data_IF_447138763882
#
_entry.id   IF_447138763882
#
_cell.length_a   1.000
_cell.length_b   1.000
_cell.length_c   1.000
_cell.angle_alpha   90.00
_cell.angle_beta   90.00
_cell.angle_gamma   90.00
#
_symmetry.space_group_name_H-M   'P 1'
#
loop_
_entity.id
_entity.type
_entity.pdbx_description
1 polymer ?
#
# COMPACT_ATOMS: atom_id res chain seq x y z
N UNK A 1 -6.31 -16.98 1.82
CA UNK A 1 -6.60 -17.44 0.60
C UNK A 1 -8.17 -16.90 0.12
N UNK A 2 -8.99 -18.02 1.04
CA UNK A 2 -10.33 -18.53 0.62
C UNK A 2 -11.20 -17.03 0.51
N UNK A 3 -10.96 -16.39 1.39
CA UNK A 3 -11.46 -14.84 1.84
C UNK A 3 -10.77 -13.73 0.78
N UNK A 4 -9.57 -13.89 0.52
CA UNK A 4 -9.24 -12.94 -0.46
C UNK A 4 -9.44 -13.02 -1.72
N UNK A 5 -9.89 -14.41 -2.61
CA UNK A 5 -10.32 -14.98 -3.67
C UNK A 5 -11.99 -14.17 -3.90
N UNK A 6 -12.75 -14.03 -2.57
CA UNK A 6 -13.82 -13.50 -2.87
C UNK A 6 -14.33 -12.15 -2.97
N UNK A 7 -13.69 -11.56 -1.99
CA UNK A 7 -13.54 -10.45 -1.92
C UNK A 7 -12.91 -9.31 -3.49
N UNK A 8 -11.63 -9.70 -3.81
CA UNK A 8 -11.08 -8.84 -5.67
C UNK A 8 -11.80 -9.24 -6.23
N UNK A 9 -13.09 -10.12 -6.68
CA UNK A 9 -13.53 -10.47 -7.26
C UNK A 9 -14.84 -9.49 -7.24
N UNK A 10 -15.42 -9.25 -6.39
CA UNK A 10 -16.76 -8.48 -5.89
C UNK A 10 -16.08 -6.73 -5.89
N UNK A 11 -15.33 -6.13 -6.02
CA UNK A 11 -15.06 -5.00 -6.77
C UNK A 11 -14.53 -4.86 -7.84
N UNK A 12 -13.85 -5.66 -8.83
CA UNK A 12 -13.40 -5.37 -9.90
C UNK A 12 -15.32 -5.38 -11.01
N UNK A 13 -16.17 -5.66 -10.59
CA UNK A 13 -17.37 -5.01 -11.04
C UNK A 13 -18.14 -3.93 -11.04
N UNK A 14 -17.87 -3.02 -9.73
CA UNK A 14 -18.22 -2.13 -9.14
C UNK A 14 -17.87 -0.91 -10.08
N UNK A 15 -16.69 -0.96 -10.72
CA UNK A 15 -15.46 0.70 -11.25
C UNK A 15 -16.48 0.41 -12.50
N UNK A 16 -17.42 -0.06 -12.92
CA UNK A 16 -17.33 0.12 -14.59
C UNK A 16 -18.77 1.09 -14.63
N UNK A 17 -19.28 2.30 -13.70
CA UNK A 17 -20.48 2.92 -14.07
C UNK A 17 -20.06 4.20 -13.61
N UNK A 18 -18.73 4.67 -13.63
CA UNK A 18 -18.50 6.51 -13.39
C UNK A 18 -17.43 6.87 -13.94
N UNK A 19 -17.46 7.53 -15.15
CA UNK A 19 -16.35 8.15 -15.83
C UNK A 19 -16.76 9.13 -17.21
N UNK A 20 -17.51 10.33 -16.96
CA UNK A 20 -16.72 11.20 -18.60
C UNK A 20 -16.96 12.66 -17.53
N UNK A 21 -16.03 13.60 -17.52
CA UNK A 21 -15.99 15.22 -18.14
C UNK A 21 -14.57 15.67 -18.10
N UNK A 22 -14.21 16.09 -18.67
CA UNK A 22 -13.33 16.96 -18.95
C UNK A 22 -12.40 18.08 -18.52
N UNK A 23 -11.19 18.15 -17.99
CA UNK A 23 -10.72 19.59 -18.82
C UNK A 23 -9.37 19.56 -18.73
N UNK A 24 -8.27 20.06 -19.67
CA UNK A 24 -7.08 20.64 -20.13
C UNK A 24 -6.94 21.78 -19.89
N UNK A 25 -5.95 21.99 -19.08
CA UNK A 25 -5.37 23.00 -19.58
C UNK A 25 -3.43 23.06 -19.08
N UNK A 26 -2.77 24.23 -19.98
CA UNK A 26 -1.32 24.09 -20.46
C UNK A 26 -0.41 24.63 -19.73
N UNK A 27 0.94 24.47 -19.53
CA UNK A 27 1.83 24.73 -18.20
C UNK A 27 2.80 26.34 -19.74
N UNK A 28 3.40 26.87 -18.60
CA UNK A 28 4.60 28.18 -18.95
C UNK A 28 5.42 27.75 -17.91
N UNK A 29 6.43 27.57 -18.32
CA UNK A 29 7.74 27.50 -17.44
C UNK A 29 8.36 29.30 -18.13
N UNK A 30 8.94 29.88 -17.04
CA UNK A 30 9.83 30.69 -17.18
C UNK A 30 11.27 30.55 -16.50
N UNK A 31 11.98 31.04 -17.43
CA UNK A 31 13.52 30.63 -17.47
C UNK A 31 14.55 31.68 -16.92
N UNK A 32 15.11 31.81 -15.92
CA UNK A 32 15.51 32.65 -14.94
C UNK A 32 17.08 32.89 -15.70
N UNK A 33 17.52 34.10 -15.95
CA UNK A 33 18.95 34.28 -16.72
C UNK A 33 20.47 33.86 -15.50
N UNK A 34 21.39 33.73 -16.29
CA UNK A 34 22.93 33.34 -15.68
C UNK A 34 23.69 35.03 -15.83
N UNK A 35 23.64 35.53 -14.69
CA UNK A 35 24.82 36.59 -14.46
C UNK A 35 26.16 36.14 -13.83
N UNK A 36 27.19 36.42 -14.40
CA UNK A 36 28.42 35.63 -14.52
C UNK A 36 28.99 37.19 -13.14
N UNK A 37 29.90 36.58 -12.80
CA UNK A 37 31.21 37.20 -12.39
C UNK A 37 32.39 36.45 -11.34
N UNK A 38 33.37 36.80 -12.24
CA UNK A 38 34.66 35.69 -11.42
C UNK A 38 35.64 36.76 -11.25
N UNK A 39 35.89 37.22 -9.81
CA UNK A 39 37.33 37.45 -9.78
C UNK A 39 37.42 36.58 -8.46
N UNK A 40 38.63 35.93 -8.18
CA UNK A 40 39.36 35.42 -7.37
C UNK A 40 40.37 36.01 -6.19
N UNK A 41 39.59 35.86 -5.24
CA UNK A 41 40.23 36.26 -3.96
C UNK A 41 40.91 35.08 -2.79
N UNK A 42 41.48 35.28 -2.66
CA UNK A 42 42.27 34.02 -1.76
C UNK A 42 41.51 34.28 -0.83
N UNK A 43 40.42 33.62 -0.25
CA UNK A 43 39.85 33.24 0.83
C UNK A 43 40.38 32.50 1.51
N UNK A 44 40.73 32.18 2.77
CA UNK A 44 40.55 30.76 3.31
C UNK A 44 39.16 30.40 3.73
N UNK A 45 39.19 29.12 2.87
CA UNK A 45 37.66 28.32 2.65
C UNK A 45 36.80 28.61 3.68
N UNK A 46 35.82 29.22 3.73
CA UNK A 46 34.69 29.92 5.02
C UNK A 46 34.60 28.41 5.66
N UNK A 47 34.52 28.70 6.74
CA UNK A 47 34.44 27.23 7.79
C UNK A 47 33.42 28.01 8.77
N UNK A 48 32.53 26.90 9.17
CA UNK A 48 31.54 27.20 10.38
C UNK A 48 31.81 26.52 11.52
N UNK A 49 32.28 26.56 12.85
CA UNK A 49 32.22 25.66 14.17
C UNK A 49 30.34 25.77 14.46
N UNK A 50 30.31 24.32 14.59
CA UNK A 50 28.87 23.60 15.37
C UNK A 50 29.27 23.12 16.76
N UNK A 51 28.46 23.25 17.59
CA UNK A 51 28.19 22.38 18.69
C UNK A 51 27.70 21.06 18.17
N UNK A 52 27.91 19.89 18.31
CA UNK A 52 27.09 18.70 18.06
C UNK A 52 27.36 17.81 18.73
N UNK A 53 26.40 17.33 19.37
CA UNK A 53 26.05 16.04 20.08
C UNK A 53 26.92 14.87 19.74
N UNK A 54 27.67 14.06 20.24
CA UNK A 54 28.71 13.29 19.75
C UNK A 54 28.75 11.91 20.90
N UNK A 55 28.57 11.03 20.35
CA UNK A 55 28.83 9.74 21.11
C UNK A 55 30.61 9.66 21.61
N UNK A 56 30.47 8.17 22.37
CA UNK A 56 31.76 8.16 22.72
C UNK A 56 32.69 7.63 21.60
N UNK A 57 34.23 8.02 21.43
CA UNK A 57 34.72 7.77 20.52
C UNK A 57 36.07 6.78 20.85
N UNK A 58 35.73 5.55 20.89
CA UNK A 58 36.61 4.54 21.82
C UNK A 58 36.73 3.12 20.62
N UNK A 59 38.57 2.98 20.95
CA UNK A 59 38.47 1.54 20.62
C UNK A 59 37.42 0.09 20.75
N UNK A 60 37.65 0.62 22.71
CA UNK A 60 37.53 -0.53 23.39
C UNK A 60 35.97 -0.48 24.43
N UNK A 61 35.31 0.26 23.94
CA UNK A 61 33.82 0.81 24.40
C UNK A 61 33.08 1.49 22.95
N UNK A 62 31.31 0.68 23.08
CA UNK A 62 30.64 0.38 22.60
C UNK A 62 30.09 1.65 22.45
N UNK A 63 29.93 2.21 21.43
CA UNK A 63 29.05 3.72 21.93
C UNK A 63 27.75 3.81 21.64
N UNK A 64 27.03 2.33 21.80
CA UNK A 64 25.59 2.83 22.12
C UNK A 64 25.32 1.85 23.27
N UNK A 65 25.93 1.21 24.01
CA UNK A 65 25.53 0.26 25.39
C UNK A 65 26.31 0.83 26.15
N UNK A 66 27.96 1.43 26.32
CA UNK A 66 29.33 1.71 27.00
C UNK A 66 29.51 0.85 27.64
N UNK A 67 29.17 -0.49 26.97
CA UNK A 67 29.66 -1.65 27.73
C UNK A 67 31.13 -1.67 27.22
N UNK A 68 32.15 -2.28 27.79
CA UNK A 68 33.54 -2.82 27.26
C UNK A 68 33.38 -3.82 26.10
N UNK A 69 34.07 -3.48 25.03
CA UNK A 69 34.22 -4.46 23.90
C UNK A 69 35.21 -5.78 24.10
N UNK A 70 34.87 -6.98 24.20
CA UNK A 70 35.51 -7.78 24.43
C UNK A 70 35.12 -9.08 23.08
N UNK A 71 36.56 -8.75 22.42
CA UNK A 71 36.23 -9.22 20.96
C UNK A 71 35.86 -8.59 20.02
N UNK A 72 34.96 -9.63 19.10
CA UNK A 72 34.85 -9.11 17.49
C UNK A 72 33.56 -8.15 17.58
N UNK A 73 34.51 -6.59 17.91
CA UNK A 73 33.51 -5.21 16.76
C UNK A 73 34.05 -5.40 15.97
N UNK A 74 33.08 -4.35 15.52
CA UNK A 74 32.46 -3.65 14.16
C UNK A 74 32.19 -2.24 14.00
N UNK A 75 32.79 -1.59 13.08
CA UNK A 75 32.55 -0.13 12.50
C UNK A 75 31.22 -0.47 11.81
N UNK A 76 30.15 0.88 11.87
CA UNK A 76 29.27 0.62 11.07
C UNK A 76 29.04 1.34 9.82
N UNK A 77 28.45 1.02 9.06
CA UNK A 77 28.50 1.88 7.46
C UNK A 77 28.59 3.15 7.50
N UNK A 78 28.92 3.90 6.73
CA UNK A 78 28.38 5.57 6.90
C UNK A 78 27.05 6.24 7.14
N UNK A 79 26.67 5.50 5.89
CA UNK A 79 25.22 5.60 5.87
C UNK A 79 24.10 5.43 6.84
N UNK A 80 24.54 4.32 7.39
CA UNK A 80 24.03 4.19 9.23
C UNK A 80 24.51 5.64 9.98
N UNK A 81 25.73 5.61 9.72
CA UNK A 81 26.08 7.03 11.36
C UNK A 81 25.38 8.09 10.33
N UNK A 82 25.17 8.44 9.04
CA UNK A 82 24.39 9.55 8.34
C UNK A 82 22.78 9.50 8.68
N UNK A 83 22.02 8.35 9.05
CA UNK A 83 20.71 8.35 9.27
C UNK A 83 21.08 8.58 10.60
N UNK A 84 21.74 7.94 11.52
CA UNK A 84 21.51 8.29 13.23
C UNK A 84 21.62 9.68 13.12
N UNK A 85 22.48 10.41 12.81
CA UNK A 85 22.71 11.97 12.65
C UNK A 85 21.63 12.64 12.51
N UNK A 86 20.77 12.20 11.24
CA UNK A 86 19.25 13.13 10.91
C UNK A 86 18.60 12.27 11.38
N UNK A 87 18.50 11.32 12.63
CA UNK A 87 17.16 11.27 12.88
C UNK A 87 17.40 11.28 14.80
N UNK A 88 18.32 11.43 14.92
CA UNK A 88 18.65 11.59 16.52
C UNK A 88 19.33 12.81 16.76
N UNK A 89 19.78 13.88 16.00
CA UNK A 89 20.62 14.59 16.11
C UNK A 89 22.02 14.61 16.79
N UNK A 90 22.95 12.86 16.71
CA UNK A 90 23.68 12.90 17.61
C UNK A 90 24.91 12.19 16.19
N UNK A 91 26.10 12.82 15.96
CA UNK A 91 27.17 12.42 14.87
C UNK A 91 27.89 11.17 16.18
N UNK A 92 28.41 10.08 15.25
CA UNK A 92 28.69 9.07 15.15
C UNK A 92 30.14 9.31 14.53
N UNK A 93 31.42 9.31 15.53
CA UNK A 93 32.60 9.38 14.76
C UNK A 93 33.05 8.07 14.26
N UNK A 94 33.52 8.53 12.75
CA UNK A 94 34.31 7.22 12.26
C UNK A 94 35.69 6.49 12.93
N UNK A 95 35.35 5.21 12.74
CA UNK A 95 35.73 3.94 13.40
C UNK A 95 35.63 4.25 15.05
N UNK A 96 34.30 4.80 15.35
CA UNK A 96 33.76 4.44 16.47
C UNK A 96 33.49 3.16 16.33
N UNK A 97 33.14 1.97 17.39
CA UNK A 97 32.73 0.35 17.11
C UNK A 97 31.60 0.36 18.19
N UNK A 98 30.81 -0.94 17.86
CA UNK A 98 29.60 -1.42 18.11
C UNK A 98 29.77 -2.83 18.04
N UNK A 99 29.01 -3.12 19.59
CA UNK A 99 29.18 -4.39 20.01
C UNK A 99 28.09 -5.56 19.07
N UNK A 100 28.67 -6.59 18.41
CA UNK A 100 27.40 -7.81 18.13
C UNK A 100 25.99 -7.41 18.69
N UNK A 101 26.07 -7.65 19.91
CA UNK A 101 24.74 -7.76 20.68
C UNK A 101 23.90 -6.31 20.11
N UNK A 102 24.46 -5.56 19.52
CA UNK A 102 23.11 -4.64 18.91
C UNK A 102 23.26 -4.56 17.28
N UNK A 103 24.04 -5.98 16.83
CA UNK A 103 24.04 -6.06 15.29
C UNK A 103 23.22 -6.88 14.46
N UNK A 104 22.23 -6.77 13.56
CA UNK A 104 21.41 -8.05 12.74
C UNK A 104 22.23 -7.53 11.40
N UNK A 105 22.59 -8.91 10.95
CA UNK A 105 23.06 -9.00 9.51
C UNK A 105 24.29 -7.80 9.36
N UNK A 106 24.83 -7.50 10.22
CA UNK A 106 26.12 -6.62 9.83
C UNK A 106 25.33 -4.78 10.15
N UNK A 107 23.93 -4.81 10.32
CA UNK A 107 23.54 -3.42 11.06
C UNK A 107 22.79 -3.50 11.83
N UNK A 108 22.70 -1.60 12.14
CA UNK A 108 22.13 -1.81 13.69
C UNK A 108 20.57 -2.19 14.17
N UNK A 109 20.32 -2.78 15.17
CA UNK A 109 18.76 -3.31 15.05
C UNK A 109 18.38 -2.04 15.85
N UNK A 110 16.72 -1.44 14.99
CA UNK A 110 16.01 -0.28 15.62
C UNK A 110 16.27 0.03 16.72
N UNK A 111 16.03 -1.14 18.04
CA UNK A 111 15.94 -0.98 19.32
C UNK A 111 17.30 -0.73 19.70
N UNK A 112 18.47 -0.89 18.96
CA UNK A 112 20.31 -0.27 19.68
C UNK A 112 19.45 1.07 19.02
N UNK A 113 19.28 1.49 17.76
CA UNK A 113 19.10 3.12 17.94
C UNK A 113 18.23 3.97 18.91
N UNK A 114 17.39 3.44 19.19
CA UNK A 114 16.83 4.03 20.19
C UNK A 114 17.65 4.12 21.31
N UNK A 115 18.11 3.73 22.45
CA UNK A 115 19.03 3.64 23.06
C UNK A 115 20.25 4.16 22.97
N UNK A 116 21.02 4.84 21.81
CA UNK A 116 21.98 5.61 21.71
C UNK A 116 21.70 7.15 21.87
N UNK A 117 23.22 7.53 23.07
CA UNK A 117 22.62 8.92 23.71
C UNK A 117 24.18 9.67 23.43
N UNK A 118 23.72 11.20 23.47
CA UNK A 118 24.91 11.77 23.29
C UNK A 118 26.22 11.97 24.86
N UNK A 119 27.21 11.81 24.32
CA UNK A 119 28.33 11.63 25.77
C UNK A 119 28.66 12.94 25.92
N UNK A 120 28.79 13.94 24.57
CA UNK A 120 29.42 14.68 25.14
C UNK A 120 28.95 16.11 24.27
N UNK A 121 29.16 17.28 24.41
CA UNK A 121 29.19 18.11 22.84
C UNK A 121 30.63 18.78 22.74
N UNK A 122 30.56 19.02 21.67
CA UNK A 122 32.45 18.97 20.54
C UNK A 122 32.06 20.18 19.87
N UNK A 123 32.59 21.19 19.06
CA UNK A 123 32.57 22.21 19.14
C UNK A 123 33.65 21.64 17.30
N UNK A 124 32.77 21.18 15.92
CA UNK A 124 33.16 20.95 14.92
C UNK A 124 33.13 22.39 14.46
N UNK A 125 34.59 22.60 13.31
CA UNK A 125 34.72 23.16 12.17
C UNK A 125 34.01 22.31 11.10
N UNK A 126 33.36 23.21 10.36
CA UNK A 126 32.74 22.62 9.23
C UNK A 126 33.05 23.17 8.00
N UNK A 127 34.14 22.67 6.48
CA UNK A 127 34.08 23.69 5.44
C UNK A 127 32.93 23.84 5.10
N UNK A 128 32.87 24.35 3.67
CA UNK A 128 32.08 24.70 2.83
C UNK A 128 31.54 23.49 2.34
N UNK A 129 32.16 22.67 1.59
CA UNK A 129 32.60 21.09 1.32
C UNK A 129 31.26 20.38 2.03
N UNK A 130 31.82 20.21 3.47
CA UNK A 130 31.22 19.55 4.50
C UNK A 130 29.89 19.52 4.88
N UNK A 131 29.77 20.88 4.95
CA UNK A 131 28.22 21.40 4.72
C UNK A 131 27.09 21.28 3.66
N UNK A 132 27.97 21.65 2.53
CA UNK A 132 27.18 21.07 1.40
C UNK A 132 26.84 19.48 1.33
N UNK A 133 27.99 18.92 1.59
CA UNK A 133 27.77 17.44 1.77
C UNK A 133 26.55 17.34 2.72
N UNK A 134 25.93 17.45 4.13
CA UNK A 134 25.74 17.08 4.82
C UNK A 134 24.28 17.46 4.68
N UNK A 135 23.92 18.74 3.80
CA UNK A 135 22.60 19.19 3.19
C UNK A 135 22.40 18.39 2.60
N UNK A 136 23.23 17.81 1.43
CA UNK A 136 22.56 16.83 0.33
C UNK A 136 22.40 15.64 0.88
N UNK A 137 23.20 15.38 1.76
CA UNK A 137 22.38 13.87 2.57
C UNK A 137 21.29 13.92 3.23
N UNK A 138 21.12 15.46 4.02
CA UNK A 138 19.93 15.02 4.68
C UNK A 138 18.56 15.58 3.76
N UNK A 139 18.98 16.44 2.37
CA UNK A 139 18.34 16.03 1.51
C UNK A 139 17.36 14.99 1.49
N UNK A 140 18.76 13.95 0.91
CA UNK A 140 18.46 12.40 0.31
C UNK A 140 17.60 11.76 1.66
N UNK A 141 18.04 11.39 2.55
CA UNK A 141 17.32 10.78 3.87
C UNK A 141 16.01 11.66 3.97
N UNK A 142 15.90 12.92 4.07
CA UNK A 142 14.37 13.64 4.50
C UNK A 142 13.66 12.72 2.84
N UNK A 143 13.70 13.03 1.92
CA UNK A 143 13.02 12.32 0.95
C UNK A 143 13.34 11.34 0.87
N UNK A 144 14.01 10.17 1.24
CA UNK A 144 13.67 8.64 2.01
C UNK A 144 13.08 8.69 2.61
N UNK A 145 12.50 9.55 3.86
CA UNK A 145 11.53 9.48 4.99
C UNK A 145 9.61 9.66 4.11
N UNK A 146 8.97 8.84 4.47
CA UNK A 146 7.77 9.06 4.40
C UNK A 146 6.87 9.04 2.65
N UNK A 147 7.50 8.11 1.63
CA UNK A 147 7.12 7.22 0.98
C UNK A 147 6.47 6.04 1.17
N UNK A 148 5.35 5.66 0.57
CA UNK A 148 5.03 4.09 0.44
C UNK A 148 5.63 3.64 -0.32
N UNK A 149 6.69 3.66 -0.60
CA UNK A 149 7.55 2.51 -1.27
C UNK A 149 7.38 1.18 -1.84
N UNK A 150 7.00 0.88 -2.48
CA UNK A 150 6.48 -0.70 -2.72
C UNK A 150 7.16 -1.53 -3.54
N UNK A 151 8.44 -0.65 -4.25
CA UNK A 151 9.29 -1.04 -5.52
C UNK A 151 10.65 -1.53 -3.80
N UNK A 152 10.90 -0.30 -3.04
CA UNK A 152 11.86 -1.10 -2.37
C UNK A 152 11.77 -2.01 -1.62
N UNK A 153 11.80 -2.88 -0.63
CA UNK A 153 11.65 -4.53 0.09
C UNK A 153 11.86 -4.04 1.39
N UNK A 154 12.61 -2.92 1.49
CA UNK A 154 12.99 -2.57 2.78
C UNK A 154 12.11 -1.21 3.64
N UNK A 155 11.08 -0.62 2.68
CA UNK A 155 10.98 0.67 2.70
C UNK A 155 9.59 0.49 3.97
N UNK A 156 9.12 -0.74 3.49
CA UNK A 156 7.89 -1.00 4.28
C UNK A 156 7.85 -2.15 5.08
N UNK A 157 7.21 -2.53 6.47
CA UNK A 157 7.16 -3.65 7.24
C UNK A 157 6.19 -4.82 6.67
N UNK A 158 6.71 -6.70 7.17
CA UNK A 158 5.75 -7.16 6.57
C UNK A 158 4.30 -6.92 6.96
N UNK A 159 3.92 -6.82 8.20
CA UNK A 159 3.16 -6.27 8.71
C UNK A 159 1.89 -4.83 8.12
N UNK A 160 2.90 -4.20 8.05
CA UNK A 160 2.41 -2.46 7.12
C UNK A 160 1.82 -2.85 5.66
N UNK A 161 2.02 -4.01 4.85
CA UNK A 161 2.22 -4.76 3.64
C UNK A 161 0.96 -5.57 4.04
N UNK A 162 0.80 -6.05 5.21
CA UNK A 162 -0.32 -7.09 5.06
C UNK A 162 -1.70 -6.15 5.37
N UNK A 163 -1.32 -5.49 6.15
CA UNK A 163 -2.23 -4.29 6.33
C UNK A 163 -3.43 -3.33 5.36
N UNK A 164 -2.30 -2.82 4.81
CA UNK A 164 -2.13 -2.09 3.50
C UNK A 164 -3.00 -2.84 2.37
N UNK A 165 -2.51 -4.29 1.95
CA UNK A 165 -2.87 -4.88 0.99
C UNK A 165 -3.55 -6.44 1.33
N UNK A 166 -3.48 -6.90 2.17
CA UNK A 166 -4.02 -8.17 2.48
C UNK A 166 -3.35 -9.03 2.37
N UNK A 167 -1.81 -8.50 2.12
CA UNK A 167 -0.87 -10.09 1.59
C UNK A 167 0.39 -9.81 2.07
N UNK A 168 1.47 -10.22 2.29
CA UNK A 168 2.27 -10.30 3.06
C UNK A 168 3.45 -10.16 1.69
N UNK A 169 4.48 -9.84 1.88
CA UNK A 169 5.67 -9.52 1.02
C UNK A 169 5.69 -10.77 -0.18
N UNK A 170 6.16 -11.99 0.62
CA UNK A 170 6.16 -13.08 -0.38
C UNK A 170 5.28 -13.60 -1.50
N UNK A 171 4.20 -13.50 -1.19
CA UNK A 171 2.58 -13.75 -1.12
C UNK A 171 2.56 -12.31 -2.60
N UNK A 172 2.58 -11.54 -2.18
CA UNK A 172 2.17 -10.10 -3.37
C UNK A 172 3.74 -10.33 -4.27
N UNK A 173 4.86 -10.73 -3.85
CA UNK A 173 5.89 -10.77 -5.37
C UNK A 173 5.63 -11.99 -5.99
N UNK A 174 4.74 -13.05 -5.66
CA UNK A 174 4.36 -14.20 -6.34
C UNK A 174 3.26 -13.72 -7.30
N UNK A 175 2.31 -12.68 -6.85
CA UNK A 175 1.28 -12.12 -7.74
C UNK A 175 1.68 -11.45 -8.59
N UNK A 176 2.68 -10.67 -8.29
CA UNK A 176 3.39 -9.58 -9.15
C UNK A 176 4.32 -10.35 -10.36
N UNK A 177 4.59 -11.42 -10.28
CA UNK A 177 5.38 -12.47 -11.23
C UNK A 177 4.51 -12.87 -12.28
N UNK A 178 3.24 -13.54 -11.47
CA UNK A 178 1.87 -14.19 -12.40
C UNK A 178 1.55 -13.25 -13.31
N UNK A 179 1.33 -11.76 -13.41
CA UNK A 179 0.99 -10.87 -13.97
C UNK A 179 2.19 -9.88 -14.75
N UNK A 180 3.26 -10.06 -14.55
CA UNK A 180 4.84 -9.74 -15.20
C UNK A 180 4.34 -9.69 -16.62
N UNK A 181 3.51 -10.91 -17.34
CA UNK A 181 3.86 -10.81 -19.03
C UNK A 181 2.76 -9.64 -19.32
N UNK A 182 2.07 -8.93 -18.56
CA UNK A 182 1.15 -7.73 -18.87
C UNK A 182 2.06 -6.28 -19.59
N UNK A 183 2.24 -5.60 -20.71
CA UNK A 183 2.38 -4.57 -20.77
C UNK A 183 2.09 -3.42 -20.05
N UNK A 184 2.60 -3.31 -18.37
CA UNK A 184 2.51 -1.65 -18.07
C UNK A 184 3.76 -1.63 -18.60
N UNK A 185 3.41 0.35 -19.02
CA UNK A 185 4.77 1.26 -18.62
C UNK A 185 5.18 1.77 -17.41
N UNK A 186 6.25 1.48 -17.01
CA UNK A 186 6.46 1.63 -15.91
C UNK A 186 6.74 3.29 -16.19
N UNK A 187 6.72 4.17 -15.14
CA UNK A 187 7.43 5.75 -14.92
C UNK A 187 7.46 5.80 -14.03
N UNK A 188 8.55 7.00 -13.40
CA UNK A 188 9.13 6.91 -12.27
C UNK A 188 8.29 7.34 -10.87
N UNK A 189 6.60 7.77 -11.15
CA UNK A 189 6.13 7.58 -10.00
C UNK A 189 4.39 6.71 -9.99
N UNK A 190 4.71 5.27 -10.84
CA UNK A 190 4.29 4.29 -11.36
C UNK A 190 4.90 3.16 -11.67
N UNK A 191 4.70 2.02 -10.77
CA UNK A 191 5.73 1.10 -11.12
C UNK A 191 3.97 -0.35 -10.86
N UNK A 192 4.61 -1.05 -11.73
CA UNK A 192 3.29 -2.02 -11.65
C UNK A 192 2.97 -2.61 -10.12
N UNK A 193 4.01 -2.64 -9.55
CA UNK A 193 4.02 -2.60 -7.66
C UNK A 193 2.75 -1.64 -7.18
N UNK A 194 3.37 -0.44 -7.77
CA UNK A 194 2.44 0.98 -7.16
C UNK A 194 0.64 0.85 -7.58
N UNK A 195 0.80 0.01 -8.73
CA UNK A 195 -1.10 0.12 -9.55
C UNK A 195 -1.53 -1.07 -8.94
N UNK A 196 -0.78 -2.31 -8.53
CA UNK A 196 -1.28 -3.41 -7.85
C UNK A 196 -1.80 -3.03 -6.47
N UNK A 197 -1.16 -2.44 -5.43
CA UNK A 197 -0.68 -1.95 -3.99
C UNK A 197 -2.04 -0.64 -4.46
N UNK A 198 -2.75 0.05 -4.98
CA UNK A 198 -3.28 1.28 -4.98
C UNK A 198 -4.70 0.30 -5.44
N UNK A 199 -4.97 -0.77 -5.94
CA UNK A 199 -5.94 -1.34 -6.36
C UNK A 199 -6.14 -2.32 -4.98
N UNK A 200 -5.33 -2.88 -4.53
CA UNK A 200 -5.36 -3.65 -2.86
C UNK A 200 -6.04 -2.77 -1.62
N UNK A 201 -5.39 -1.34 -1.93
CA UNK A 201 -6.06 -0.55 -0.98
C UNK A 201 -7.20 -0.19 -1.08
N UNK A 202 -7.16 0.18 -2.11
CA UNK A 202 -9.19 0.02 -2.41
C UNK A 202 -9.82 -0.77 -2.20
N UNK A 203 -9.66 -1.97 -2.57
CA UNK A 203 -10.33 -3.24 -2.27
C UNK A 203 -10.28 -3.52 -0.33
N UNK A 204 -9.30 -3.17 0.16
CA UNK A 204 -9.38 -3.59 1.22
C UNK A 204 -9.83 -2.58 2.30
N UNK A 205 -9.54 -1.16 1.87
CA UNK A 205 -9.73 -0.01 3.08
C UNK A 205 -10.94 0.56 2.66
N UNK A 206 -11.33 0.49 1.46
CA UNK A 206 -12.33 1.19 0.80
C UNK A 206 -12.43 2.75 0.79
N UNK A 207 -10.66 2.96 0.39
CA UNK A 207 -10.13 4.54 0.10
C UNK A 207 -10.72 4.82 -1.17
N UNK A 208 -11.17 6.14 -0.84
CA UNK A 208 -11.37 7.62 -2.36
C UNK A 208 -10.14 7.73 -2.77
N UNK A 209 -9.91 8.04 -4.51
CA UNK A 209 -9.14 7.95 -5.28
C UNK A 209 -8.06 9.31 -4.73
N UNK A 210 -8.97 10.38 -4.17
CA UNK A 210 -8.00 11.37 -3.86
C UNK A 210 -6.86 10.97 -2.67
N UNK A 211 -7.31 10.12 -1.74
CA UNK A 211 -6.76 9.84 -0.53
C UNK A 211 -5.72 8.67 -0.78
N UNK A 212 -5.86 7.78 -1.85
CA UNK A 212 -4.87 7.01 -2.76
C UNK A 212 -3.88 8.35 -3.13
N UNK A 213 -4.23 8.78 -3.92
CA UNK A 213 -3.06 9.82 -4.41
C UNK A 213 -2.24 10.57 -3.71
N UNK A 214 -3.11 11.11 -2.44
CA UNK A 214 -2.28 11.65 -1.39
C UNK A 214 -0.94 10.57 -0.78
N UNK A 215 -1.45 9.12 -0.39
CA UNK A 215 -0.59 8.23 0.33
C UNK A 215 0.52 7.57 -0.98
N UNK A 216 0.29 7.65 -2.05
CA UNK A 216 1.03 6.98 -3.20
C UNK A 216 2.08 8.45 -3.52
N UNK A 217 1.74 9.49 -3.02
CA UNK A 217 1.87 10.77 -4.15
C UNK A 217 1.93 10.63 -5.78
N UNK A 218 0.74 10.32 -5.98
CA UNK A 218 0.35 10.41 -7.09
C UNK A 218 0.12 11.38 -7.83
N UNK A 219 0.40 12.16 -9.31
CA UNK A 219 -0.02 13.57 -9.20
C UNK A 219 -0.94 14.02 -9.26
N UNK A 220 -2.08 13.21 -9.91
CA UNK A 220 -3.95 13.24 -9.87
C UNK A 220 -4.66 12.16 -8.83
N UNK A 221 -5.57 12.33 -8.64
CA UNK A 221 -7.04 10.87 -8.48
C UNK A 221 -7.32 10.37 -9.97
N UNK A 222 -6.59 11.19 -11.24
CA UNK A 222 -6.82 10.51 -12.41
C UNK A 222 -5.87 9.54 -12.86
N UNK A 223 -4.69 10.02 -12.28
CA UNK A 223 -3.34 8.33 -12.47
C UNK A 223 -3.45 7.74 -11.71
N UNK A 224 -4.31 7.41 -10.07
CA UNK A 224 -4.53 6.55 -9.41
C UNK A 224 -5.69 5.91 -10.13
N UNK A 225 -7.14 6.38 -10.92
CA UNK A 225 -7.80 5.61 -11.10
C UNK A 225 -7.30 4.90 -12.61
N UNK A 226 -6.32 5.62 -13.75
CA UNK A 226 -5.77 4.81 -14.41
C UNK A 226 -4.62 3.53 -14.07
N UNK A 227 -4.51 4.01 -12.60
CA UNK A 227 -3.27 2.49 -12.14
C UNK A 227 -4.40 1.44 -11.79
N UNK A 228 -5.30 2.08 -11.02
CA UNK A 228 -6.15 0.69 -10.87
C UNK A 228 -6.70 -0.21 -12.18
N UNK A 229 -7.18 0.96 -12.74
CA UNK A 229 -7.61 0.08 -14.28
C UNK A 229 -6.60 -0.91 -15.04
N UNK A 230 -5.67 -0.50 -14.76
CA UNK A 230 -4.31 -0.84 -15.69
C UNK A 230 -3.82 -2.69 -14.55
N UNK A 231 -4.10 -2.33 -13.63
CA UNK A 231 -3.50 -3.69 -12.48
C UNK A 231 -4.68 -4.36 -12.57
N UNK A 232 -6.14 -3.76 -12.97
CA UNK A 232 -7.13 -5.30 -12.62
C UNK A 232 -7.23 -5.91 -14.11
N UNK A 233 -6.86 -4.81 -15.11
CA UNK A 233 -6.69 -5.52 -16.23
C UNK A 233 -5.91 -6.46 -16.49
N UNK A 234 -5.04 -6.50 -15.83
CA UNK A 234 -3.57 -6.96 -15.73
C UNK A 234 -4.05 -8.79 -14.86
N UNK A 235 -4.47 -8.36 -13.38
CA UNK A 235 -5.08 -9.15 -12.66
C UNK A 235 -6.10 -9.89 -13.45
N UNK A 236 -6.96 -9.72 -13.89
CA UNK A 236 -8.17 -9.97 -15.13
C UNK A 236 -7.79 -10.87 -15.83
N UNK A 237 -6.92 -11.08 -16.50
CA UNK A 237 -6.10 -11.40 -17.67
C UNK A 237 -4.95 -12.11 -16.99
N UNK A 238 -4.56 -12.47 -16.31
CA UNK A 238 -3.35 -12.81 -15.93
C UNK A 238 -3.39 -14.25 -14.75
N UNK A 239 -4.00 -13.34 -13.89
CA UNK A 239 -4.37 -14.31 -12.50
C UNK A 239 -5.59 -15.44 -12.64
N UNK A 240 -6.55 -14.19 -12.62
CA UNK A 240 -8.30 -14.73 -12.57
C UNK A 240 -8.46 -15.56 -12.98
N UNK A 241 -8.09 -16.11 -14.29
CA UNK A 241 -8.34 -17.20 -15.14
C UNK A 241 -7.57 -18.90 -13.91
N UNK A 242 -6.69 -18.43 -14.08
CA UNK A 242 -5.78 -19.65 -13.09
C UNK A 242 -6.08 -19.93 -11.87
N UNK A 243 -6.31 -18.69 -11.19
CA UNK A 243 -6.73 -18.71 -9.72
C UNK A 243 -7.76 -18.03 -9.00
N UNK A 244 -9.06 -18.00 -9.54
CA UNK A 244 -9.90 -17.25 -9.12
C UNK A 244 -11.19 -17.63 -9.90
N UNK A 245 -11.20 -18.26 -11.27
CA UNK A 245 -12.65 -18.28 -11.76
C UNK A 245 -12.93 -19.86 -11.68
N UNK A 246 -14.09 -20.25 -11.86
CA UNK A 246 -14.63 -21.09 -12.10
C UNK A 246 -14.01 -22.15 -12.40
N UNK A 247 -12.93 -22.00 -13.75
CA UNK A 247 -12.42 -22.57 -15.06
C UNK A 247 -11.49 -23.01 -14.59
N UNK A 248 -10.59 -22.64 -13.14
CA UNK A 248 -9.33 -23.03 -13.04
C UNK A 248 -9.57 -24.20 -11.62
N UNK A 249 -10.89 -24.28 -11.61
CA UNK A 249 -11.26 -25.80 -10.53
C UNK A 249 -12.16 -26.91 -10.62
N UNK A 250 -11.81 -27.93 -10.84
CA UNK A 250 -12.93 -29.08 -11.21
C UNK A 250 -14.17 -29.39 -10.30
N UNK A 251 -14.88 -29.63 -10.66
CA UNK A 251 -16.38 -30.14 -10.09
C UNK A 251 -15.94 -30.92 -8.69
N UNK A 252 -15.31 -32.43 -9.23
CA UNK A 252 -14.71 -33.29 -8.21
C UNK A 252 -13.50 -32.73 -6.98
N UNK A 253 -12.62 -32.05 -7.74
CA UNK A 253 -12.03 -31.01 -6.36
C UNK A 253 -12.86 -29.82 -5.48
N UNK A 254 -13.78 -29.38 -6.72
CA UNK A 254 -14.62 -28.82 -5.32
C UNK A 254 -15.70 -29.36 -4.16
N UNK A 255 -15.91 -30.60 -4.78
CA UNK A 255 -17.04 -31.05 -3.78
C UNK A 255 -15.88 -32.76 -2.52
N UNK A 256 -14.84 -32.78 -2.86
CA UNK A 256 -13.68 -33.33 -2.25
C UNK A 256 -12.75 -32.22 -1.13
N UNK A 257 -12.63 -31.22 -1.88
CA UNK A 257 -11.84 -29.79 -1.06
C UNK A 257 -12.60 -28.81 -0.68
N UNK A 258 -13.83 -28.50 -0.74
CA UNK A 258 -14.48 -27.32 -0.30
C UNK A 258 -16.03 -27.97 -0.16
N UNK A 259 -16.31 -28.69 -0.09
CA UNK A 259 -18.09 -29.04 0.39
C UNK A 259 -17.71 -29.88 1.65
N UNK A 260 -18.43 -29.20 2.74
CA UNK A 260 -18.19 -29.26 4.12
C UNK A 260 -18.99 -30.96 4.21
N UNK A 261 -18.31 -32.01 5.06
CA UNK A 261 -19.44 -33.22 4.93
C UNK A 261 -20.98 -33.00 5.90
N UNK A 262 -20.55 -31.25 6.88
CA UNK A 262 -22.03 -31.13 7.23
C UNK A 262 -22.87 -30.38 5.82
N UNK A 263 -22.30 -29.63 4.83
CA UNK A 263 -23.12 -29.17 4.35
C UNK A 263 -23.71 -30.26 3.36
N UNK A 264 -22.86 -31.50 2.99
CA UNK A 264 -23.10 -32.64 2.03
C UNK A 264 -24.28 -33.45 2.29
N UNK A 265 -24.42 -33.43 4.15
CA UNK A 265 -25.51 -34.62 4.56
C UNK A 265 -26.93 -34.14 4.78
N UNK A 266 -26.73 -32.42 5.49
CA UNK A 266 -27.64 -31.34 5.30
C UNK A 266 -28.75 -30.73 4.13
N UNK A 267 -27.90 -30.72 2.90
CA UNK A 267 -28.36 -29.92 1.47
C UNK A 267 -28.12 -31.57 0.37
N UNK A 268 -26.99 -32.38 0.83
CA UNK A 268 -26.86 -33.28 -0.34
C UNK A 268 -27.81 -34.64 -0.92
N UNK A 269 -28.30 -34.76 -0.04
CA UNK A 269 -29.06 -35.97 -0.13
C UNK A 269 -27.98 -37.39 -0.05
N UNK A 270 -26.99 -37.28 0.08
CA UNK A 270 -25.95 -38.49 -0.15
C UNK A 270 -25.39 -38.58 -1.63
N UNK A 271 -24.12 -38.27 -1.48
CA UNK A 271 -22.96 -38.21 -2.43
C UNK A 271 -23.01 -37.54 -3.69
N UNK A 272 -22.06 -37.11 -3.75
CA UNK A 272 -21.23 -36.21 -5.05
C UNK A 272 -22.61 -34.52 -5.41
N UNK A 273 -23.04 -34.19 -4.47
CA UNK A 273 -23.76 -32.81 -4.44
C UNK A 273 -23.04 -31.86 -3.84
N UNK A 274 -22.46 -30.97 -5.10
CA UNK A 274 -21.84 -29.65 -4.83
C UNK A 274 -23.11 -28.95 -4.32
N UNK A 275 -22.23 -28.55 -3.17
CA UNK A 275 -23.28 -27.37 -2.76
C UNK A 275 -22.63 -25.69 -2.60
N UNK A 276 -22.91 -25.12 -3.33
CA UNK A 276 -22.97 -24.16 -3.90
C UNK A 276 -23.51 -23.01 -2.99
N UNK A 277 -23.01 -22.27 -1.92
CA UNK A 277 -23.31 -20.80 -1.40
C UNK A 277 -22.88 -19.66 -1.99
N UNK A 278 -23.72 -19.26 -2.80
CA UNK A 278 -23.14 -17.90 -3.28
C UNK A 278 -23.84 -16.85 -2.69
N UNK A 279 -22.82 -15.50 -1.97
CA UNK A 279 -23.64 -14.66 -1.54
C UNK A 279 -23.70 -13.85 -2.57
N UNK A 280 -25.67 -13.65 -2.38
CA UNK A 280 -26.43 -12.88 -3.62
C UNK A 280 -25.97 -11.75 -3.51
N UNK A 281 -25.16 -10.83 -3.10
CA UNK A 281 -24.96 -9.49 -3.12
C UNK A 281 -24.42 -8.67 -4.51
N UNK A 282 -23.75 -9.57 -5.55
CA UNK A 282 -23.19 -9.47 -6.78
C UNK A 282 -23.71 -10.58 -8.03
N UNK A 283 -24.67 -11.28 -7.75
CA UNK A 283 -25.15 -12.41 -8.95
C UNK A 283 -25.65 -11.25 -9.82
N UNK A 284 -25.15 -11.77 -11.17
CA UNK A 284 -25.98 -11.30 -12.26
C UNK A 284 -26.61 -12.08 -13.05
N UNK A 285 -27.83 -11.97 -12.02
CA UNK A 285 -28.69 -13.53 -12.60
C UNK A 285 -29.67 -12.92 -14.22
N UNK A 286 -29.26 -13.63 -15.35
CA UNK A 286 -29.86 -13.78 -16.36
C UNK A 286 -31.25 -13.76 -16.46
N UNK A 287 -32.02 -13.56 -16.28
CA UNK A 287 -33.46 -13.73 -16.34
C UNK A 287 -34.32 -13.34 -14.90
N UNK A 288 -35.34 -12.63 -14.56
CA UNK A 288 -36.48 -12.67 -13.85
C UNK A 288 -36.57 -12.41 -12.68
N UNK A 289 -36.56 -11.00 -12.47
CA UNK A 289 -36.93 -10.24 -11.01
C UNK A 289 -35.69 -9.97 -10.38
N UNK A 290 -35.13 -8.91 -10.16
CA UNK A 290 -34.30 -8.19 -8.98
C UNK A 290 -34.83 -7.56 -7.53
N UNK A 291 -34.82 -8.69 -6.33
CA UNK A 291 -35.15 -8.10 -4.94
C UNK A 291 -33.86 -7.14 -4.42
N UNK A 292 -34.50 -6.05 -4.55
CA UNK A 292 -33.54 -4.86 -4.22
C UNK A 292 -33.75 -4.12 -2.94
N UNK A 293 -32.99 -4.10 -1.54
CA UNK A 293 -33.18 -3.59 -0.32
C UNK A 293 -33.39 -2.05 -0.35
N UNK A 294 -34.30 -1.15 0.23
CA UNK A 294 -34.42 0.34 0.48
C UNK A 294 -32.95 0.91 0.54
N UNK A 295 -31.96 0.30 0.58
CA UNK A 295 -30.87 1.22 0.53
C UNK A 295 -30.03 1.63 -0.73
N UNK A 296 -30.99 0.83 -1.99
CA UNK A 296 -30.02 0.78 -2.97
C UNK A 296 -31.24 1.60 -4.22
N UNK A 297 -32.30 2.12 -3.50
CA UNK A 297 -33.08 3.07 -3.98
C UNK A 297 -32.62 3.55 -5.50
N UNK A 298 -31.18 4.60 -5.25
CA UNK A 298 -30.70 5.06 -6.13
C UNK A 298 -29.86 4.52 -7.32
N UNK A 299 -30.29 2.89 -7.24
CA UNK A 299 -29.50 2.31 -8.47
C UNK A 299 -30.76 2.06 -9.39
N UNK A 300 -31.97 1.99 -8.76
CA UNK A 300 -33.38 1.95 -9.84
C UNK A 300 -33.61 2.12 -11.48
N UNK A 301 -33.04 3.12 -11.71
CA UNK A 301 -33.15 3.87 -12.72
C UNK A 301 -32.00 2.99 -13.68
N UNK A 302 -30.78 2.91 -12.88
CA UNK A 302 -29.70 1.46 -13.59
C UNK A 302 -30.57 0.73 -14.12
N UNK A 303 -30.91 0.11 -13.17
CA UNK A 303 -31.37 -1.45 -13.11
C UNK A 303 -32.73 -1.58 -14.42
N UNK A 304 -33.48 -0.74 -14.24
CA UNK A 304 -35.00 -0.51 -15.32
C UNK A 304 -33.56 -0.08 -16.94
N UNK A 305 -32.63 0.56 -16.67
CA UNK A 305 -32.32 1.23 -18.02
C UNK A 305 -31.57 -0.51 -19.23
N UNK A 306 -31.54 -1.60 -18.02
CA UNK A 306 -30.45 -2.60 -18.31
C UNK A 306 -31.30 -3.69 -18.59
N UNK A 307 -33.28 -3.20 -18.22
CA UNK A 307 -34.33 -4.38 -18.68
C UNK A 307 -34.57 -5.00 -17.95
N UNK A 308 -34.32 -4.79 -16.45
CA UNK A 308 -34.70 -5.70 -15.30
C UNK A 308 -36.10 -5.09 -14.61
N UNK A 309 -36.72 -6.02 -14.52
CA UNK A 309 -37.86 -5.90 -13.08
C UNK A 309 -36.98 -5.82 -11.72
N UNK A 310 -37.57 -5.08 -10.80
CA UNK A 310 -37.16 -4.67 -10.07
C UNK A 310 -38.21 -4.77 -8.51
N UNK A 311 -38.19 -5.77 -7.78
CA UNK A 311 -38.94 -5.80 -6.89
C UNK A 311 -38.48 -5.28 -5.53
N UNK A 312 -38.81 -4.08 -4.83
CA UNK A 312 -38.05 -3.62 -3.85
C UNK A 312 -39.12 -3.47 -2.56
N UNK A 313 -39.48 -3.23 -1.12
CA UNK A 313 -40.18 -3.20 -0.24
C UNK A 313 -40.52 -2.03 -0.12
N UNK A 314 -41.79 -1.69 -0.09
CA UNK A 314 -42.70 -0.62 0.04
C UNK A 314 -42.28 0.43 1.06
N UNK A 315 -42.09 1.68 0.86
CA UNK A 315 -41.43 3.13 1.96
C UNK A 315 -43.17 3.46 2.42
N UNK A 316 -43.25 3.32 3.76
CA UNK A 316 -43.96 4.01 4.54
C UNK A 316 -43.97 5.31 4.17
N UNK A 317 -44.36 5.98 3.40
CA UNK A 317 -44.64 7.22 3.03
C UNK A 317 -45.69 8.32 3.90
N UNK A 318 -45.54 8.84 4.73
CA UNK A 318 -45.90 9.32 6.05
C UNK A 318 -46.85 8.50 6.58
N UNK A 319 -46.80 7.43 6.31
CA UNK A 319 -47.75 6.34 7.21
C UNK A 319 -46.91 5.54 8.47
N UNK A 320 -47.61 5.30 9.90
CA UNK A 320 -47.34 4.38 10.66
C UNK A 320 -46.96 2.96 10.59
N UNK A 321 -47.69 2.52 9.39
CA UNK A 321 -47.80 0.91 9.40
C UNK A 321 -48.13 0.64 7.91
N UNK A 322 -47.80 -0.53 7.14
CA UNK A 322 -47.78 -0.55 6.15
C UNK A 322 -49.71 -1.39 6.09
N UNK A 323 -50.48 -0.97 5.23
CA UNK A 323 -51.60 -1.71 4.84
C UNK A 323 -51.05 -3.66 4.84
N UNK A 324 -52.25 -3.95 5.57
CA UNK A 324 -52.07 -6.08 5.00
C UNK A 324 -51.37 -6.57 4.26
N UNK A 325 -51.99 -5.84 2.56
CA UNK A 325 -51.82 -6.02 1.44
C UNK A 325 -50.17 -5.29 0.91
N UNK A 326 -49.63 -4.42 1.48
CA UNK A 326 -48.38 -3.95 1.65
C UNK A 326 -47.24 -4.42 2.26
N UNK A 327 -47.61 -4.97 3.51
CA UNK A 327 -46.74 -5.51 4.23
C UNK A 327 -46.58 -7.60 3.91
N UNK A 328 -47.93 -7.78 3.55
CA UNK A 328 -47.46 -9.35 2.60
C UNK A 328 -46.95 -9.48 1.60
N UNK A 329 -46.86 -8.39 0.80
CA UNK A 329 -46.31 -8.04 -0.07
C UNK A 329 -44.45 -7.56 0.03
N UNK A 330 -44.48 -7.01 1.18
CA UNK A 330 -42.82 -6.46 1.96
C UNK A 330 -42.22 -8.03 2.28
N UNK A 331 -43.32 -8.99 2.85
CA UNK A 331 -42.41 -10.59 3.48
C UNK A 331 -42.14 -11.42 1.98
N UNK A 332 -42.65 -11.39 1.23
CA UNK A 332 -42.44 -11.92 0.12
C UNK A 332 -41.70 -11.91 -0.63
N UNK A 333 -40.86 -10.50 -0.37
CA UNK A 333 -39.00 -9.71 -0.69
C UNK A 333 -38.52 -9.98 -0.01
N UNK A 334 -38.82 -10.23 1.49
CA UNK A 334 -37.68 -9.73 2.68
C UNK A 334 -37.47 -11.39 3.61
N UNK A 335 -38.03 -12.03 2.87
CA UNK A 335 -37.56 -13.51 3.48
C UNK A 335 -36.87 -14.60 2.67
#
# INVERSE_FOLDING_TARGET
MIRLKIWISALILFQQINLTKDLTVTEDYQQYDKGSQTVAEIFESPCITLSMNCTISSHTICYVCRSHIDGSSMTIAAEDRDMIFVTKNVMIREGSRCCRKHLEDHRLMPASINIIKPHKIEIISLKAGDVQMLINKSQILYNQKKRLDFDDCNAISDDEYYNLTSLNKGQFDSLIKEIAAFPIRNTAVRSIRTAVVCLLCKLRLGLSNTILALLFESPDKRAVSRAIGTARKAIMKDFVPYHLGISHITRRQIIDNHTTTIARELMGGGNDTLVLVIDGTYIYIQKDVVVVDRGFRDCLGVMYSLGLDVAMPPFLDGQKQFSTAQANRSRCITK
#
